data_IF_020641026984
#
_entry.id   IF_020641026984
#
_cell.length_a   1.000
_cell.length_b   1.000
_cell.length_c   1.000
_cell.angle_alpha   90.00
_cell.angle_beta   90.00
_cell.angle_gamma   90.00
#
_symmetry.space_group_name_H-M   'P 1'
#
loop_
_entity.id
_entity.type
_entity.pdbx_description
1 polymer ?
#
# COMPACT_ATOMS: atom_id res chain seq x y z
N UNK A 1 -36.13 -19.81 19.96
CA UNK A 1 -35.49 -20.81 19.92
C UNK A 1 -35.12 -21.82 18.60
N UNK A 2 -34.42 -21.61 18.09
CA UNK A 2 -33.08 -21.40 18.26
C UNK A 2 -32.98 -20.43 16.06
N UNK A 3 -32.38 -19.32 16.23
CA UNK A 3 -30.92 -18.75 16.21
C UNK A 3 -30.18 -18.39 14.97
N UNK A 4 -30.34 -17.19 14.61
CA UNK A 4 -29.69 -16.47 13.64
C UNK A 4 -28.75 -17.03 13.20
N UNK A 5 -28.89 -17.44 11.69
CA UNK A 5 -28.05 -18.14 10.90
C UNK A 5 -27.16 -16.95 10.42
N UNK A 6 -26.22 -16.27 10.54
CA UNK A 6 -25.45 -15.36 10.01
C UNK A 6 -25.68 -14.89 8.55
N UNK A 7 -25.66 -13.52 9.38
CA UNK A 7 -25.20 -12.34 8.08
C UNK A 7 -24.03 -12.32 8.38
N UNK A 8 -22.98 -13.21 7.98
CA UNK A 8 -21.58 -12.83 7.60
C UNK A 8 -20.89 -13.92 6.52
N UNK A 9 -20.80 -14.01 5.99
CA UNK A 9 -19.69 -14.63 5.04
C UNK A 9 -18.88 -13.80 3.90
N UNK A 10 -19.54 -12.44 3.50
CA UNK A 10 -17.82 -11.53 3.05
C UNK A 10 -17.83 -10.30 3.59
N UNK A 11 -17.81 -9.62 4.32
CA UNK A 11 -17.07 -8.34 4.62
C UNK A 11 -16.32 -8.45 3.46
N UNK A 12 -16.44 -7.53 2.74
CA UNK A 12 -15.48 -7.37 1.66
C UNK A 12 -15.12 -6.16 1.89
N UNK A 13 -13.42 -6.92 2.56
CA UNK A 13 -12.14 -6.36 2.75
C UNK A 13 -12.09 -5.33 1.55
N UNK A 14 -11.65 -3.91 1.89
CA UNK A 14 -11.90 -2.96 1.02
C UNK A 14 -10.14 -3.31 0.39
N UNK A 15 -9.94 -3.68 -1.10
CA UNK A 15 -8.77 -4.04 -1.42
C UNK A 15 -7.77 -2.29 -1.82
N UNK A 16 -6.52 -2.53 -1.42
CA UNK A 16 -5.64 -1.54 -1.82
C UNK A 16 -4.27 -1.92 -2.48
N UNK A 17 -3.86 -1.27 -3.52
CA UNK A 17 -2.30 -0.94 -3.60
C UNK A 17 -1.85 -0.03 -2.93
N UNK A 18 -0.40 -0.15 -2.66
CA UNK A 18 0.21 0.54 -1.81
C UNK A 18 1.47 1.37 -2.64
N UNK A 19 1.84 2.50 -2.99
CA UNK A 19 2.69 2.73 -3.62
C UNK A 19 3.79 3.97 -3.40
N UNK A 20 4.79 3.47 -3.56
CA UNK A 20 5.88 4.49 -2.88
C UNK A 20 6.32 5.05 -3.93
N UNK A 21 7.44 6.11 -3.25
CA UNK A 21 8.45 7.03 -4.46
C UNK A 21 9.08 7.59 -3.72
N UNK A 22 10.57 8.03 -4.90
CA UNK A 22 11.60 8.94 -4.11
C UNK A 22 11.72 9.77 -5.59
N UNK A 23 12.27 10.73 -5.67
CA UNK A 23 12.58 12.10 -6.90
C UNK A 23 13.77 11.42 -7.38
N UNK A 24 15.14 11.06 -6.59
CA UNK A 24 16.39 11.23 -7.33
C UNK A 24 16.79 9.79 -7.08
N UNK A 25 17.75 8.83 -7.73
CA UNK A 25 18.61 8.00 -7.53
C UNK A 25 19.25 8.01 -6.16
N UNK A 26 19.91 8.96 -5.85
CA UNK A 26 20.54 9.09 -4.60
C UNK A 26 19.45 9.03 -3.34
N UNK A 27 18.40 9.29 -3.26
CA UNK A 27 17.38 8.96 -2.61
C UNK A 27 17.16 7.41 -2.23
N UNK A 28 17.01 6.94 -3.71
CA UNK A 28 16.49 5.48 -3.69
C UNK A 28 17.70 4.82 -2.94
N UNK A 29 18.66 5.18 -3.65
CA UNK A 29 20.48 4.16 -2.60
C UNK A 29 20.32 4.77 -1.11
N UNK A 30 19.85 6.02 -0.58
CA UNK A 30 20.14 5.44 0.98
C UNK A 30 18.97 4.59 1.71
N UNK A 31 18.17 4.34 0.60
CA UNK A 31 17.55 3.08 1.15
C UNK A 31 16.00 3.45 2.06
N UNK A 32 17.04 4.39 2.85
CA UNK A 32 15.66 4.74 4.55
C UNK A 32 14.19 5.35 3.76
N UNK A 33 14.57 6.32 2.60
CA UNK A 33 12.72 7.19 3.14
C UNK A 33 11.77 6.02 2.62
N UNK A 34 11.91 4.55 1.46
CA UNK A 34 10.98 4.16 0.30
C UNK A 34 10.18 3.08 1.51
N UNK A 35 10.85 2.31 2.19
CA UNK A 35 10.59 1.58 3.38
C UNK A 35 10.09 2.13 4.25
N UNK A 36 10.59 3.20 5.18
CA UNK A 36 9.61 3.81 5.92
C UNK A 36 8.09 3.79 5.48
N UNK A 37 8.08 4.70 3.74
CA UNK A 37 6.83 4.67 3.41
C UNK A 37 6.14 3.62 2.96
N UNK A 38 6.55 2.12 2.67
CA UNK A 38 6.09 1.16 2.80
C UNK A 38 5.56 1.08 3.98
N UNK A 39 6.43 0.64 5.41
CA UNK A 39 5.77 0.66 6.64
C UNK A 39 4.64 0.70 7.53
N UNK A 40 4.82 2.64 6.77
CA UNK A 40 4.01 3.61 7.57
C UNK A 40 2.39 3.33 6.47
N UNK A 41 2.30 2.68 5.22
CA UNK A 41 1.31 2.35 4.75
C UNK A 41 0.47 1.01 4.98
N UNK A 42 1.73 -0.29 5.43
CA UNK A 42 1.05 -1.26 5.99
C UNK A 42 0.57 -1.30 7.32
N UNK A 43 0.98 -0.39 7.84
CA UNK A 43 0.50 -0.25 9.41
C UNK A 43 -1.06 0.33 8.92
N UNK A 44 -1.56 1.55 8.54
CA UNK A 44 -2.49 2.29 8.21
C UNK A 44 -3.12 1.15 7.80
N UNK A 45 -2.96 0.48 6.70
CA UNK A 45 -3.53 -0.54 6.37
C UNK A 45 -4.21 -1.83 6.68
N UNK A 46 -3.23 -2.25 7.72
CA UNK A 46 -3.69 -3.48 8.82
C UNK A 46 -4.89 -2.42 10.21
N UNK A 47 -4.63 -1.05 10.27
CA UNK A 47 -5.55 -0.87 11.19
C UNK A 47 -6.75 -0.29 10.39
N UNK A 48 -7.09 0.18 9.47
CA UNK A 48 -8.34 -0.15 8.75
C UNK A 48 -8.96 -1.13 8.22
N UNK A 49 -8.34 -2.55 8.44
CA UNK A 49 -8.70 -3.32 7.80
C UNK A 49 -8.60 -3.68 6.58
N UNK A 50 -8.04 -3.17 5.73
CA UNK A 50 -7.42 -3.09 4.27
C UNK A 50 -6.84 -4.16 3.72
N UNK A 51 -7.33 -5.01 2.51
CA UNK A 51 -6.79 -6.00 1.99
C UNK A 51 -5.30 -5.59 0.89
N UNK A 52 -4.19 -5.46 1.10
CA UNK A 52 -3.14 -5.33 0.67
C UNK A 52 -3.19 -6.79 -0.66
N UNK A 53 -2.79 -6.06 -2.32
CA UNK A 53 -3.15 -6.63 -3.33
C UNK A 53 -1.53 -6.56 -3.37
N UNK A 54 -1.17 -5.32 -3.85
CA UNK A 54 0.16 -5.21 -3.94
C UNK A 54 0.83 -4.08 -3.81
N UNK A 55 2.49 -4.42 -3.61
CA UNK A 55 3.02 -3.24 -3.14
C UNK A 55 3.89 -2.52 -4.44
N UNK A 56 3.51 -1.38 -5.08
CA UNK A 56 4.65 -0.76 -6.04
C UNK A 56 5.41 0.43 -5.99
N UNK A 57 6.74 0.16 -6.29
CA UNK A 57 7.53 1.14 -6.17
C UNK A 57 7.96 1.74 -7.15
N UNK A 58 8.41 3.09 -7.01
CA UNK A 58 9.25 3.85 -8.62
C UNK A 58 10.40 4.93 -7.51
N UNK A 59 11.54 3.79 -7.10
CA UNK A 59 13.09 4.24 -6.67
C UNK A 59 13.19 5.08 -7.67
N UNK A 60 13.57 6.35 -7.77
CA UNK A 60 14.54 7.64 -8.32
C UNK A 60 14.18 8.56 -9.42
N UNK A 61 12.02 8.36 -9.29
CA UNK A 61 11.88 9.28 -10.93
C UNK A 61 10.87 10.50 -10.06
N UNK A 62 11.30 11.47 -10.64
CA UNK A 62 10.56 12.56 -10.28
C UNK A 62 9.16 12.34 -10.82
N UNK A 63 8.47 13.38 -9.78
CA UNK A 63 6.96 13.40 -9.93
C UNK A 63 6.43 14.54 -11.25
N UNK A 64 7.22 14.83 -12.20
CA UNK A 64 6.74 15.72 -13.11
C UNK A 64 6.26 14.87 -14.12
N UNK A 65 6.36 13.65 -13.91
CA UNK A 65 5.55 12.78 -15.61
C UNK A 65 5.08 11.18 -15.10
N UNK A 66 3.81 11.33 -15.50
CA UNK A 66 2.76 10.17 -15.22
C UNK A 66 2.89 8.87 -16.02
N UNK A 67 4.37 8.64 -16.89
CA UNK A 67 4.98 7.51 -17.84
C UNK A 67 5.48 6.91 -16.65
N UNK A 68 5.33 6.17 -15.91
CA UNK A 68 6.52 5.21 -14.96
C UNK A 68 6.48 4.03 -14.57
N UNK A 69 7.30 2.85 -14.68
CA UNK A 69 7.48 1.91 -14.71
C UNK A 69 7.12 1.00 -13.15
N UNK A 70 6.43 1.58 -12.13
CA UNK A 70 5.39 1.19 -11.22
C UNK A 70 3.74 0.98 -11.71
#
# INVERSE_FOLDING_TARGET
MDAMTSASEFERKRAVLLYTRVSTAEQASKGFSLSQQEDALREFAGSEGYEILEVVSDPGESGATLARPG
#
